data_IF_743544788036
#
_entry.id   IF_743544788036
#
_cell.length_a   1.000
_cell.length_b   1.000
_cell.length_c   1.000
_cell.angle_alpha   90.00
_cell.angle_beta   90.00
_cell.angle_gamma   90.00
#
_symmetry.space_group_name_H-M   'P 1'
#
loop_
_entity.id
_entity.type
_entity.pdbx_description
1 polymer ?
#
# COMPACT_ATOMS: atom_id res chain seq x y z
N UNK A 1 -3.93 -4.26 35.27
CA UNK A 1 -3.49 -2.94 33.98
C UNK A 1 -3.47 -2.45 32.79
N UNK A 2 -4.82 -2.16 32.58
CA UNK A 2 -4.92 -1.52 31.23
C UNK A 2 -4.04 -1.25 30.46
N UNK A 3 -3.54 -1.68 29.40
CA UNK A 3 -2.99 -1.16 28.20
C UNK A 3 -3.18 -1.77 26.79
N UNK A 4 -3.66 -1.62 25.83
CA UNK A 4 -4.24 -1.79 24.37
C UNK A 4 -3.20 -2.10 23.68
N UNK A 5 -1.63 -2.52 23.78
CA UNK A 5 -1.10 -2.90 22.97
C UNK A 5 -1.24 -3.97 21.53
N UNK A 6 -2.18 -3.22 20.62
CA UNK A 6 -2.16 -4.11 19.37
C UNK A 6 -1.24 -3.26 18.44
N UNK A 7 -0.17 -2.82 18.81
CA UNK A 7 1.02 -2.11 17.90
C UNK A 7 2.28 -3.64 17.31
N UNK A 8 1.37 -4.88 18.00
CA UNK A 8 2.04 -5.75 16.50
C UNK A 8 1.25 -6.08 14.99
N UNK A 9 1.21 -4.31 14.44
CA UNK A 9 1.44 -4.68 13.32
C UNK A 9 2.88 -4.45 12.72
N UNK A 10 3.06 -5.78 13.36
CA UNK A 10 4.76 -5.68 13.10
C UNK A 10 4.79 -6.41 11.49
N UNK A 11 5.02 -5.65 10.33
CA UNK A 11 5.25 -5.19 9.49
C UNK A 11 6.46 -6.80 8.70
N UNK A 12 6.34 -8.03 9.22
CA UNK A 12 7.06 -8.93 8.57
C UNK A 12 7.02 -9.49 7.11
N UNK A 13 8.07 -8.55 6.77
CA UNK A 13 8.51 -10.22 5.89
C UNK A 13 7.51 -9.95 4.85
N UNK A 14 7.56 -8.96 3.72
CA UNK A 14 7.17 -8.79 2.29
C UNK A 14 8.63 -8.63 1.82
N UNK A 15 9.39 -9.70 2.35
CA UNK A 15 10.52 -9.59 1.24
C UNK A 15 10.63 -10.23 -0.34
N UNK A 16 9.34 -10.88 -0.84
CA UNK A 16 9.51 -11.68 -2.09
C UNK A 16 8.26 -10.72 -2.77
N UNK A 17 8.21 -9.50 -3.18
CA UNK A 17 7.20 -9.19 -3.95
C UNK A 17 7.22 -9.14 -5.47
N UNK A 18 7.93 -10.00 -5.89
CA UNK A 18 7.28 -10.60 -7.34
C UNK A 18 5.93 -10.53 -7.78
N UNK A 19 4.92 -11.28 -6.75
CA UNK A 19 3.50 -11.19 -6.82
C UNK A 19 3.00 -10.18 -6.29
N UNK A 20 3.74 -9.64 -5.52
CA UNK A 20 2.64 -8.29 -5.06
C UNK A 20 2.17 -7.12 -6.02
N UNK A 21 2.88 -6.49 -6.95
CA UNK A 21 2.67 -5.99 -7.86
C UNK A 21 0.85 -5.58 -8.36
N UNK A 22 0.43 -7.49 -9.05
CA UNK A 22 -0.78 -6.90 -8.91
C UNK A 22 -1.53 -7.41 -7.68
N UNK A 23 -1.56 -7.61 -6.59
CA UNK A 23 -2.06 -7.65 -5.14
C UNK A 23 -2.46 -6.41 -4.63
N UNK A 24 -1.10 -5.79 -4.86
CA UNK A 24 -0.88 -4.02 -3.99
C UNK A 24 -1.77 -2.87 -4.76
N UNK A 25 -1.77 -3.04 -6.32
CA UNK A 25 -2.61 -2.51 -7.68
C UNK A 25 -4.04 -2.72 -6.89
N UNK A 26 -4.59 -3.98 -6.36
CA UNK A 26 -5.72 -3.99 -6.49
C UNK A 26 -6.41 -3.85 -4.78
N UNK A 27 -5.59 -3.67 -3.95
CA UNK A 27 -5.85 -3.21 -2.81
C UNK A 27 -5.58 -1.94 -2.65
N UNK A 28 -4.52 -0.88 -3.12
CA UNK A 28 -4.29 0.11 -2.79
C UNK A 28 -5.64 0.88 -4.00
N UNK A 29 -6.25 0.56 -5.30
CA UNK A 29 -7.28 0.93 -6.06
C UNK A 29 -8.54 0.65 -5.00
N UNK A 30 -9.12 -0.27 -4.44
CA UNK A 30 -9.88 -0.32 -3.68
C UNK A 30 -9.83 0.40 -2.49
N UNK A 31 -8.79 0.88 -1.75
CA UNK A 31 -8.58 1.50 -0.33
C UNK A 31 -8.79 2.50 -0.66
N UNK A 32 -8.11 3.35 -1.76
CA UNK A 32 -8.02 4.68 -1.44
C UNK A 32 -8.83 5.05 -3.11
N UNK A 33 -9.74 4.17 -3.65
CA UNK A 33 -10.63 4.84 -4.96
C UNK A 33 -9.75 5.13 -6.14
N UNK A 34 -8.67 4.68 -6.45
CA UNK A 34 -7.85 4.81 -7.29
C UNK A 34 -7.93 3.67 -8.54
N UNK A 35 -7.59 4.40 -9.69
CA UNK A 35 -8.08 3.48 -10.94
C UNK A 35 -6.31 2.92 -10.84
N UNK A 36 -6.58 1.35 -11.60
CA UNK A 36 -5.52 0.24 -11.65
C UNK A 36 -3.95 1.28 -12.24
N UNK A 37 -4.24 1.69 -13.49
CA UNK A 37 -3.41 2.48 -14.36
C UNK A 37 -2.48 3.44 -13.15
N UNK A 38 -3.60 4.28 -12.12
CA UNK A 38 -2.97 5.17 -11.25
C UNK A 38 -1.67 4.42 -10.43
N UNK A 39 -2.50 3.31 -9.67
CA UNK A 39 -1.47 2.64 -9.06
C UNK A 39 -0.26 1.78 -9.41
N UNK A 40 -0.92 1.58 -10.71
CA UNK A 40 0.62 1.22 -11.34
C UNK A 40 1.46 2.39 -11.89
N UNK A 41 0.99 3.16 -11.89
CA UNK A 41 1.86 4.49 -11.95
C UNK A 41 3.09 4.94 -10.74
N UNK A 42 1.91 4.59 -9.78
CA UNK A 42 2.56 4.84 -8.55
C UNK A 42 3.68 3.82 -8.20
N UNK A 43 3.55 2.69 -8.55
CA UNK A 43 4.31 1.69 -8.24
C UNK A 43 5.49 1.61 -8.63
N UNK A 44 5.81 2.20 -10.33
CA UNK A 44 6.64 2.48 -11.15
C UNK A 44 7.50 3.51 -10.83
N UNK A 45 6.79 4.90 -10.00
CA UNK A 45 7.62 6.16 -10.02
C UNK A 45 8.02 5.46 -8.65
N UNK A 46 7.62 5.01 -7.26
CA UNK A 46 7.85 4.67 -6.11
C UNK A 46 8.91 3.44 -5.65
N UNK A 47 8.37 2.11 -6.86
CA UNK A 47 8.81 1.48 -6.11
C UNK A 47 7.73 0.65 -5.69
N UNK A 48 8.22 -0.76 -4.75
CA UNK A 48 6.96 -1.71 -4.43
C UNK A 48 7.20 -1.63 -2.92
N UNK A 49 7.58 -0.32 -2.29
CA UNK A 49 7.74 0.50 -1.02
C UNK A 49 6.09 0.79 -0.11
N UNK A 50 5.40 -0.06 0.33
CA UNK A 50 4.50 0.24 0.78
C UNK A 50 3.97 1.12 1.45
N UNK A 51 4.70 1.36 2.37
CA UNK A 51 4.42 2.98 3.27
C UNK A 51 4.07 4.16 2.25
N UNK A 52 5.19 4.14 1.26
CA UNK A 52 5.03 5.24 0.14
C UNK A 52 3.75 5.37 -0.68
N UNK A 53 3.47 3.92 -1.56
CA UNK A 53 2.27 3.37 -2.16
C UNK A 53 1.27 3.84 -1.03
N UNK A 54 0.81 3.71 -0.34
CA UNK A 54 -0.37 3.96 0.91
C UNK A 54 -0.09 5.82 1.02
N UNK A 55 0.81 6.36 1.41
CA UNK A 55 0.91 7.63 1.66
C UNK A 55 0.58 8.44 0.27
N UNK A 56 0.92 8.22 -0.98
CA UNK A 56 0.51 8.59 -2.43
C UNK A 56 -0.91 8.58 -2.71
N UNK A 57 -0.93 7.01 -2.80
CA UNK A 57 -2.74 6.75 -3.14
C UNK A 57 -3.69 7.80 -2.20
N UNK A 58 -3.48 7.63 -1.06
CA UNK A 58 -3.97 8.07 0.08
C UNK A 58 -4.34 9.43 -0.55
N UNK A 59 -3.33 10.31 -0.91
CA UNK A 59 -3.06 11.56 -2.07
C UNK A 59 -3.69 11.83 -2.48
N UNK A 60 -3.75 11.05 -3.65
CA UNK A 60 -4.60 11.22 -4.88
C UNK A 60 -6.20 10.63 -4.74
N UNK A 61 -6.87 9.62 -3.63
CA UNK A 61 -7.79 9.27 -3.33
C UNK A 61 -8.42 10.13 -2.63
N UNK A 62 -8.08 11.13 -2.21
CA UNK A 62 -8.80 12.52 -1.32
C UNK A 62 -8.99 13.68 -2.19
N UNK A 63 -8.52 13.56 -3.25
CA UNK A 63 -9.36 14.61 -4.28
C UNK A 63 -10.97 14.13 -4.53
#
# INVERSE_FOLDING_TARGET
>A
MTDDDKTKRDFRDRDRVAGDEEYEVGYLASKFGLTIPEVRKLIKEHGNDREVLEREAKALGAR
#
